data_IF_612867358168
#
_entry.id   IF_612867358168
#
_cell.length_a   1.000
_cell.length_b   1.000
_cell.length_c   1.000
_cell.angle_alpha   90.00
_cell.angle_beta   90.00
_cell.angle_gamma   90.00
#
_symmetry.space_group_name_H-M   'P 1'
#
loop_
_entity.id
_entity.type
_entity.pdbx_description
1 polymer ?
#
# COMPACT_ATOMS: atom_id res chain seq x y z
N UNK A 1 -8.00 10.63 7.19
CA UNK A 1 -7.65 11.30 5.94
C UNK A 1 -8.40 10.52 5.00
N UNK A 2 -8.74 10.98 4.07
CA UNK A 2 -9.39 10.02 2.78
C UNK A 2 -8.32 10.13 1.72
N UNK A 3 -8.10 8.82 1.49
CA UNK A 3 -6.84 8.63 0.32
C UNK A 3 -7.22 7.93 -0.79
N UNK A 4 -7.42 8.21 -1.83
CA UNK A 4 -7.71 8.00 -3.43
C UNK A 4 -5.93 8.10 -4.25
N UNK A 5 -5.42 6.77 -4.19
CA UNK A 5 -5.47 5.34 -3.57
C UNK A 5 -3.80 4.80 -3.18
N UNK A 6 -4.56 3.67 -2.13
CA UNK A 6 -3.40 2.85 -1.75
C UNK A 6 -2.49 2.31 -3.05
N UNK A 7 -3.57 1.95 -3.73
CA UNK A 7 -2.72 1.35 -5.01
C UNK A 7 -1.71 2.26 -5.78
N UNK A 8 -2.48 3.40 -5.92
CA UNK A 8 -1.33 4.56 -6.22
C UNK A 8 0.10 4.98 -6.16
N UNK A 9 -0.35 4.75 -4.28
CA UNK A 9 0.85 5.31 -3.41
C UNK A 9 1.60 3.99 -3.40
N UNK A 10 1.18 3.16 -3.62
CA UNK A 10 2.34 1.83 -3.82
C UNK A 10 2.87 1.56 -4.92
N UNK A 11 2.06 2.03 -6.45
CA UNK A 11 2.98 2.12 -7.17
C UNK A 11 4.21 3.45 -7.22
N UNK A 12 3.82 4.65 -7.02
CA UNK A 12 4.91 5.43 -6.44
C UNK A 12 5.98 5.23 -6.15
N UNK A 13 5.92 4.57 -4.71
CA UNK A 13 6.94 3.93 -3.59
C UNK A 13 7.94 2.86 -4.64
N UNK A 14 7.27 2.41 -5.72
CA UNK A 14 7.97 1.54 -6.54
C UNK A 14 8.77 1.65 -7.10
N UNK A 15 8.66 2.66 -7.84
CA UNK A 15 9.47 3.80 -8.90
C UNK A 15 10.62 4.76 -8.62
N UNK A 16 10.40 4.65 -6.42
CA UNK A 16 11.25 5.80 -5.91
C UNK A 16 12.06 4.96 -4.81
N UNK A 17 11.83 3.82 -4.45
CA UNK A 17 12.83 2.72 -3.65
C UNK A 17 14.22 2.06 -4.55
N UNK A 18 15.27 2.33 -3.42
CA UNK A 18 16.38 1.86 -4.44
C UNK A 18 15.59 -0.18 -4.62
N UNK A 19 15.83 -0.47 -5.55
CA UNK A 19 15.80 -2.15 -6.07
C UNK A 19 16.77 -2.74 -4.79
N UNK A 20 15.43 -3.74 -4.42
CA UNK A 20 16.14 -4.83 -3.16
C UNK A 20 17.07 -6.00 -3.72
N UNK A 21 16.75 -6.00 -5.32
CA UNK A 21 17.86 -6.87 -6.08
C UNK A 21 16.57 -8.36 -6.48
N UNK A 22 15.22 -7.90 -5.88
CA UNK A 22 14.25 -9.23 -5.58
C UNK A 22 12.97 -8.24 -6.49
N UNK A 23 12.99 -9.01 -7.56
CA UNK A 23 11.08 -8.16 -7.73
C UNK A 23 10.13 -9.65 -7.89
N UNK A 24 8.70 -9.14 -7.34
CA UNK A 24 7.67 -9.85 -7.23
C UNK A 24 6.87 -9.92 -8.66
N UNK A 25 6.45 -11.20 -8.70
CA UNK A 25 5.26 -11.22 -9.83
C UNK A 25 4.44 -9.50 -10.19
N UNK A 26 4.74 -9.41 -11.81
CA UNK A 26 4.48 -8.00 -11.33
C UNK A 26 5.66 -6.93 -11.48
N UNK A 27 6.33 -7.29 -11.62
CA UNK A 27 7.49 -5.79 -11.72
C UNK A 27 7.06 -5.33 -10.04
N UNK A 28 6.87 -5.42 -9.24
CA UNK A 28 6.82 -4.82 -7.96
C UNK A 28 7.92 -5.65 -7.05
N UNK A 29 8.87 -4.56 -6.29
CA UNK A 29 9.74 -4.99 -5.30
C UNK A 29 9.18 -4.71 -4.14
N UNK A 30 9.51 -5.84 -3.22
CA UNK A 30 8.97 -5.38 -1.98
C UNK A 30 8.95 -4.77 -0.92
N UNK A 31 10.01 -4.19 -1.01
CA UNK A 31 10.68 -3.15 -0.22
C UNK A 31 9.62 -1.96 -0.57
N UNK A 32 9.03 -1.71 -1.70
CA UNK A 32 8.04 -0.84 -2.30
C UNK A 32 6.49 -0.65 -1.02
N UNK A 33 6.30 -2.19 -0.98
CA UNK A 33 5.05 -2.09 -0.11
C UNK A 33 5.72 -1.70 1.63
N UNK A 34 6.30 -1.11 1.78
CA UNK A 34 6.65 -1.37 3.28
C UNK A 34 6.49 0.13 3.85
N UNK A 35 6.59 1.21 3.32
CA UNK A 35 6.29 2.81 2.88
C UNK A 35 4.60 3.16 3.37
N UNK A 36 3.79 2.34 1.98
CA UNK A 36 2.49 2.25 1.97
C UNK A 36 1.86 1.71 3.33
N UNK A 37 2.19 0.75 3.67
CA UNK A 37 1.43 -0.40 4.90
C UNK A 37 1.76 0.29 6.13
N UNK A 38 2.85 1.06 6.14
CA UNK A 38 2.99 1.61 7.31
C UNK A 38 2.56 3.09 7.67
N UNK A 39 2.04 3.49 6.47
CA UNK A 39 1.05 4.47 6.14
C UNK A 39 -0.62 4.38 6.65
N UNK A 40 -0.56 3.41 5.95
CA UNK A 40 -1.81 2.83 6.48
C UNK A 40 -2.54 2.01 7.56
N UNK A 41 -1.40 0.87 8.03
CA UNK A 41 -1.23 1.02 9.67
C UNK A 41 -1.14 2.08 10.53
N UNK A 42 -1.00 3.62 10.04
CA UNK A 42 -1.11 4.19 11.30
C UNK A 42 -2.52 4.75 12.20
N UNK A 43 -3.76 4.51 11.07
CA UNK A 43 -5.16 3.97 11.72
C UNK A 43 -5.01 3.55 12.56
N UNK A 44 -5.08 4.20 14.19
CA UNK A 44 -5.42 3.60 15.16
C UNK A 44 -6.24 4.79 15.96
N UNK A 45 -6.86 3.93 16.42
CA UNK A 45 -7.65 4.40 18.00
C UNK A 45 -6.43 4.39 19.25
N UNK A 46 -6.57 5.50 20.00
CA UNK A 46 -5.38 5.85 21.37
C UNK A 46 -6.54 5.80 22.70
N UNK A 47 -6.47 4.84 22.96
CA UNK A 47 -7.51 4.73 24.61
C UNK A 47 -7.53 5.93 25.18
N UNK A 48 -6.77 7.16 25.52
CA UNK A 48 -6.50 7.72 26.28
C UNK A 48 -6.03 9.50 25.37
N UNK A 49 -6.19 8.99 24.12
CA UNK A 49 -5.88 10.16 22.78
C UNK A 49 -6.71 10.54 22.06
N UNK A 50 -6.59 10.87 21.17
CA UNK A 50 -7.38 10.95 20.02
C UNK A 50 -7.75 9.73 18.97
N UNK A 51 -8.10 9.46 17.60
CA UNK A 51 -8.34 8.60 16.67
C UNK A 51 -7.61 8.90 15.52
N UNK A 52 -6.77 8.47 14.74
CA UNK A 52 -6.22 8.60 13.55
C UNK A 52 -7.17 7.76 12.68
N UNK A 53 -8.43 7.76 11.51
CA UNK A 53 -8.92 7.37 10.78
C UNK A 53 -8.51 7.59 9.38
N UNK A 54 -8.42 6.31 8.87
CA UNK A 54 -7.60 6.25 7.67
C UNK A 54 -8.88 5.79 6.45
N UNK A 55 -9.49 6.09 5.78
CA UNK A 55 -9.82 5.33 4.45
C UNK A 55 -9.46 5.88 3.27
N UNK A 56 -8.73 4.53 2.50
CA UNK A 56 -8.28 4.23 1.60
C UNK A 56 -9.16 3.47 -0.02
N UNK A 57 -9.05 3.92 -1.43
CA UNK A 57 -9.62 3.04 -2.09
C UNK A 57 -8.47 2.39 -2.40
N UNK A 58 -8.67 1.38 -2.93
CA UNK A 58 -8.07 0.10 -3.38
C UNK A 58 -8.52 -0.32 -4.96
N UNK A 59 -7.70 -0.18 -6.04
CA UNK A 59 -8.14 -0.89 -7.11
C UNK A 59 -7.83 -2.26 -7.58
N UNK A 60 -8.96 -2.97 -7.99
CA UNK A 60 -9.18 -4.28 -8.38
C UNK A 60 -9.71 -4.38 -9.90
N UNK A 61 -9.30 -6.02 -10.57
CA UNK A 61 -10.09 -5.98 -11.80
C UNK A 61 -9.25 -4.82 -12.82
N UNK A 62 -8.02 -4.41 -12.88
CA UNK A 62 -7.51 -3.37 -13.48
C UNK A 62 -6.16 -3.95 -15.09
N UNK A 63 -6.37 -5.15 -14.68
CA UNK A 63 -5.95 -6.14 -15.46
C UNK A 63 -4.20 -6.09 -15.11
N UNK A 64 -3.46 -5.43 -13.94
CA UNK A 64 -2.20 -5.05 -14.04
C UNK A 64 -1.86 -6.36 -13.01
N UNK A 65 -1.23 -6.64 -13.19
CA UNK A 65 -0.55 -7.75 -12.18
C UNK A 65 0.18 -7.58 -10.92
N UNK A 66 0.47 -6.21 -11.10
CA UNK A 66 1.13 -5.80 -9.93
C UNK A 66 -0.14 -5.21 -8.64
N UNK A 67 -0.99 -4.70 -9.74
CA UNK A 67 -2.18 -3.89 -8.93
C UNK A 67 -3.45 -5.26 -7.91
N UNK A 68 -3.29 -6.16 -8.88
CA UNK A 68 -3.80 -7.57 -8.02
C UNK A 68 -2.71 -7.87 -7.16
N UNK A 69 -1.52 -7.72 -7.39
CA UNK A 69 -0.55 -8.26 -5.54
C UNK A 69 -0.32 -6.89 -4.63
N UNK A 70 -0.51 -5.28 -5.02
CA UNK A 70 -0.92 -4.70 -4.10
C UNK A 70 -2.32 -4.64 -3.25
N UNK A 71 -3.25 -5.06 -3.78
CA UNK A 71 -4.77 -5.81 -3.40
C UNK A 71 -4.01 -6.46 -2.25
N UNK A 72 -3.85 -7.77 -2.61
CA UNK A 72 -3.56 -9.18 -2.23
C UNK A 72 -2.77 -9.05 -0.76
N UNK A 73 -1.73 -7.76 -1.11
CA UNK A 73 -0.85 -7.94 0.48
C UNK A 73 -1.31 -6.83 1.14
N UNK A 74 -2.06 -5.84 0.81
CA UNK A 74 -2.95 -5.20 1.54
C UNK A 74 -5.11 -5.63 2.52
N UNK A 75 -5.42 -7.31 1.72
CA UNK A 75 -6.51 -7.36 2.12
C UNK A 75 -6.50 -7.68 3.66
N UNK A 76 -5.13 -8.15 4.36
CA UNK A 76 -5.05 -8.47 5.74
C UNK A 76 -4.17 -7.44 6.55
N UNK A 77 -4.44 -6.23 6.07
CA UNK A 77 -4.01 -4.75 6.80
C UNK A 77 -5.34 -4.51 7.25
#
# INVERSE_FOLDING_TARGET
ILLDSITRLSRAYNLIVTPSGRTLSGGLDPAALYPPKRFFGAARNIEHGGSLTIVATCLVDTGSRMDDMVYEEFKGT
#
